data_IF_340602301483
#
_entry.id   IF_340602301483
#
_cell.length_a   1.000
_cell.length_b   1.000
_cell.length_c   1.000
_cell.angle_alpha   90.00
_cell.angle_beta   90.00
_cell.angle_gamma   90.00
#
_symmetry.space_group_name_H-M   'P 1'
#
loop_
_entity.id
_entity.type
_entity.pdbx_description
1 polymer ?
#
# COMPACT_ATOMS: atom_id res chain seq x y z
N UNK A 1 17.84 19.58 14.79
CA UNK A 1 18.52 19.81 13.65
C UNK A 1 17.73 19.47 12.35
N UNK A 2 17.43 20.46 11.90
CA UNK A 2 16.39 20.48 10.50
C UNK A 2 16.99 21.36 9.21
N UNK A 3 18.29 20.68 8.58
CA UNK A 3 18.72 21.77 7.71
C UNK A 3 17.84 21.35 6.15
N UNK A 4 17.40 22.82 6.49
CA UNK A 4 16.78 23.46 5.06
C UNK A 4 17.88 22.63 3.69
N UNK A 5 17.72 22.64 2.62
CA UNK A 5 17.78 22.89 1.18
C UNK A 5 16.73 23.07 -0.08
N UNK A 6 15.73 23.88 -0.24
CA UNK A 6 15.35 24.31 -1.07
C UNK A 6 16.44 24.22 -3.04
N UNK A 7 15.48 23.69 -3.81
CA UNK A 7 16.26 24.45 -5.44
C UNK A 7 16.95 23.49 -5.83
N UNK A 8 16.31 22.78 -6.68
CA UNK A 8 17.40 23.02 -8.41
C UNK A 8 16.11 22.21 -9.88
N UNK A 9 15.50 23.09 -9.76
CA UNK A 9 15.49 23.84 -11.33
C UNK A 9 14.99 22.79 -12.60
N UNK A 10 14.13 23.06 -12.83
CA UNK A 10 13.36 22.94 -14.20
C UNK A 10 14.21 22.83 -15.67
N UNK A 11 13.85 21.37 -16.27
CA UNK A 11 14.03 22.03 -17.58
C UNK A 11 12.81 21.57 -18.20
N UNK A 12 12.71 23.03 -19.45
CA UNK A 12 11.21 22.85 -19.92
C UNK A 12 12.10 22.64 -21.77
N UNK A 13 11.37 21.59 -22.23
CA UNK A 13 11.06 21.66 -24.23
C UNK A 13 11.59 21.65 -25.18
N UNK A 14 12.09 20.74 -25.85
CA UNK A 14 11.42 20.99 -26.92
C UNK A 14 10.70 20.26 -27.79
N UNK A 15 9.71 20.08 -28.74
CA UNK A 15 9.86 19.70 -30.37
C UNK A 15 9.30 18.15 -30.52
N UNK A 16 8.10 17.94 -31.27
CA UNK A 16 7.67 17.06 -32.25
C UNK A 16 6.36 17.02 -32.23
N UNK A 17 5.76 17.65 -33.28
CA UNK A 17 3.99 17.76 -33.58
C UNK A 17 3.99 16.06 -34.23
N UNK A 18 2.96 15.44 -34.05
CA UNK A 18 2.28 14.31 -34.61
C UNK A 18 1.14 14.50 -34.61
N UNK A 19 0.10 14.67 -35.70
CA UNK A 19 -1.49 15.04 -35.31
C UNK A 19 -1.93 13.67 -35.32
N UNK A 20 -2.69 13.40 -34.42
CA UNK A 20 -3.85 12.20 -34.55
C UNK A 20 -4.82 12.65 -34.01
N UNK A 21 -5.54 12.54 -33.53
CA UNK A 21 -7.02 12.94 -32.98
C UNK A 21 -7.40 11.32 -32.32
N UNK A 22 -6.96 10.66 -31.30
CA UNK A 22 -7.91 9.45 -30.72
C UNK A 22 -9.30 9.75 -30.31
N UNK A 23 -9.87 9.80 -31.39
CA UNK A 23 -11.32 9.79 -30.70
C UNK A 23 -11.47 8.53 -29.49
N UNK A 24 -11.56 9.31 -28.19
CA UNK A 24 -11.82 8.60 -26.91
C UNK A 24 -12.89 8.17 -26.74
N UNK A 25 -12.26 6.35 -27.20
CA UNK A 25 -13.25 5.08 -26.99
C UNK A 25 -13.36 5.02 -25.49
N UNK A 26 -14.47 4.97 -24.58
CA UNK A 26 -14.18 5.32 -22.98
C UNK A 26 -13.72 3.79 -23.09
N UNK A 27 -12.44 3.49 -22.77
CA UNK A 27 -12.11 2.17 -22.60
C UNK A 27 -12.31 1.71 -21.36
N UNK A 28 -13.94 1.70 -20.56
CA UNK A 28 -14.13 0.57 -20.10
C UNK A 28 -12.97 -0.40 -19.84
N UNK A 29 -11.73 -0.27 -19.41
CA UNK A 29 -11.34 -1.13 -18.57
C UNK A 29 -11.78 -1.52 -17.42
N UNK A 30 -12.87 -2.69 -17.41
CA UNK A 30 -13.27 -3.75 -17.04
C UNK A 30 -12.12 -4.62 -16.88
N UNK A 31 -11.63 -3.73 -15.15
CA UNK A 31 -10.07 -5.08 -15.46
C UNK A 31 -10.75 -6.45 -15.21
N UNK A 32 -10.11 -7.34 -16.06
CA UNK A 32 -10.61 -8.73 -16.56
C UNK A 32 -9.73 -9.03 -15.11
N UNK A 33 -10.64 -8.66 -14.21
CA UNK A 33 -10.11 -9.69 -13.02
C UNK A 33 -9.83 -11.10 -13.21
N UNK A 34 -8.82 -12.00 -13.25
CA UNK A 34 -8.48 -13.77 -13.49
C UNK A 34 -8.81 -13.55 -11.70
N UNK A 35 -9.13 -14.42 -11.71
CA UNK A 35 -9.42 -14.52 -10.31
C UNK A 35 -7.76 -15.30 -9.68
N UNK A 36 -7.37 -14.59 -9.10
CA UNK A 36 -5.96 -14.53 -8.76
C UNK A 36 -6.20 -15.12 -7.41
N UNK A 37 -5.80 -16.26 -6.74
CA UNK A 37 -5.70 -16.90 -5.81
C UNK A 37 -5.24 -15.51 -4.41
N UNK A 38 -6.40 -15.93 -3.61
CA UNK A 38 -6.13 -14.77 -2.43
C UNK A 38 -5.12 -14.79 -1.77
N UNK A 39 -3.90 -14.41 -2.14
CA UNK A 39 -2.15 -14.41 -1.51
C UNK A 39 -2.69 -13.83 -0.05
N UNK A 40 -1.97 -14.48 0.56
CA UNK A 40 -1.47 -13.42 2.62
C UNK A 40 -0.22 -13.37 2.57
N UNK A 41 0.63 -12.74 3.57
CA UNK A 41 1.57 -12.85 4.14
C UNK A 41 1.59 -12.53 5.92
N UNK A 42 2.52 -12.90 6.20
CA UNK A 42 3.03 -12.66 7.35
C UNK A 42 4.34 -11.91 7.50
N UNK A 43 3.97 -10.86 8.32
CA UNK A 43 5.35 -9.86 8.65
C UNK A 43 6.17 -9.55 9.88
N UNK A 44 6.76 -10.00 9.88
CA UNK A 44 8.03 -10.16 11.33
C UNK A 44 8.76 -9.11 11.33
N UNK A 45 8.94 -8.38 12.53
CA UNK A 45 10.06 -7.52 13.30
C UNK A 45 10.97 -8.51 13.92
N UNK A 46 12.30 -8.97 13.82
CA UNK A 46 12.81 -10.10 14.02
C UNK A 46 12.35 -11.10 14.11
N UNK A 47 11.99 -12.06 15.14
CA UNK A 47 11.05 -13.35 15.51
C UNK A 47 9.97 -12.80 15.71
N UNK A 48 9.07 -11.54 15.95
CA UNK A 48 7.89 -11.43 16.72
C UNK A 48 6.81 -11.02 14.77
N UNK A 49 5.87 -11.80 15.08
CA UNK A 49 4.65 -11.44 14.37
C UNK A 49 4.38 -9.81 14.29
N UNK A 50 3.89 -9.04 13.79
CA UNK A 50 3.45 -7.92 14.06
C UNK A 50 2.63 -7.47 13.07
N UNK A 51 2.09 -8.59 11.78
CA UNK A 51 1.07 -7.87 10.65
C UNK A 51 1.38 -9.40 10.50
N UNK A 52 -0.72 -9.61 9.55
CA UNK A 52 -1.22 -10.42 8.59
C UNK A 52 -1.85 -9.58 7.78
N UNK A 53 -1.41 -9.86 6.56
CA UNK A 53 -2.12 -8.91 5.38
C UNK A 53 -2.62 -10.02 4.08
N UNK A 54 -3.52 -9.99 3.97
CA UNK A 54 -4.27 -10.54 2.75
C UNK A 54 -4.43 -9.38 1.27
N UNK A 55 -4.38 -10.09 0.06
CA UNK A 55 -4.71 -9.13 -0.83
C UNK A 55 -6.05 -9.52 -1.36
N UNK A 56 -7.28 -9.09 -0.46
CA UNK A 56 -8.50 -8.64 -0.79
C UNK A 56 -8.90 -7.55 -0.40
N UNK A 57 -9.59 -6.68 -0.90
CA UNK A 57 -10.27 -5.49 -0.05
C UNK A 57 -11.13 -5.69 1.25
N UNK A 58 -10.52 -5.07 2.59
CA UNK A 58 -11.32 -5.41 3.55
C UNK A 58 -10.94 -4.50 4.50
N UNK A 59 -11.08 -5.42 6.20
CA UNK A 59 -10.57 -4.14 7.27
C UNK A 59 -9.60 -4.18 7.72
N UNK A 60 -8.97 -3.50 8.31
CA UNK A 60 -7.48 -2.56 8.85
C UNK A 60 -7.81 -3.11 10.57
N UNK A 61 -7.78 -4.02 10.92
CA UNK A 61 -7.76 -4.95 12.61
C UNK A 61 -6.64 -4.59 13.01
N UNK A 62 -6.53 -3.75 14.10
CA UNK A 62 -5.75 -3.77 14.95
C UNK A 62 -5.84 -4.36 16.43
N UNK A 63 -5.08 -5.49 17.23
CA UNK A 63 -5.26 -6.06 18.24
C UNK A 63 -5.36 -4.89 19.37
N UNK A 64 -4.92 -3.54 19.41
CA UNK A 64 -5.37 -2.50 19.87
C UNK A 64 -6.67 -2.83 20.34
N UNK A 65 -7.37 -2.93 21.71
CA UNK A 65 -8.70 -2.32 21.89
C UNK A 65 -8.98 -1.40 21.12
N UNK A 66 -10.33 -1.55 20.51
CA UNK A 66 -11.02 -0.22 20.12
C UNK A 66 -11.84 0.13 20.96
N UNK A 67 -12.06 1.31 21.20
CA UNK A 67 -13.33 1.95 22.02
C UNK A 67 -14.63 0.74 21.60
N UNK A 68 -15.76 0.47 22.33
CA UNK A 68 -16.84 0.47 22.24
C UNK A 68 -17.45 0.95 20.96
N UNK A 69 -18.49 -0.05 20.03
CA UNK A 69 -18.50 1.01 19.02
C UNK A 69 -17.79 1.63 17.66
N UNK A 70 -16.39 1.33 18.29
CA UNK A 70 -15.64 1.99 16.70
C UNK A 70 -15.56 0.36 15.80
N UNK A 71 -15.74 1.10 14.62
CA UNK A 71 -15.76 0.19 13.28
C UNK A 71 -14.07 0.08 12.95
N UNK A 72 -13.54 -0.70 12.46
CA UNK A 72 -12.21 -0.73 12.03
C UNK A 72 -12.67 -0.27 10.78
N UNK A 73 -11.51 0.02 10.05
CA UNK A 73 -11.22 1.17 8.96
C UNK A 73 -11.31 -0.02 7.79
N UNK A 74 -11.45 0.28 6.53
CA UNK A 74 -11.98 -0.33 5.43
C UNK A 74 -10.62 0.14 4.30
N UNK A 75 -10.51 -0.85 3.83
CA UNK A 75 -8.98 -0.45 2.83
C UNK A 75 -9.28 -1.00 1.20
N UNK A 76 -9.06 -0.67 0.44
CA UNK A 76 -9.38 -0.77 -1.02
C UNK A 76 -8.89 -1.75 -1.61
N UNK A 77 -7.50 -2.36 -1.18
CA UNK A 77 -7.37 -3.21 -1.93
C UNK A 77 -6.18 -4.53 -1.08
N UNK A 78 -6.29 -3.96 0.36
CA UNK A 78 -6.33 -5.37 1.35
C UNK A 78 -6.60 -5.14 2.51
N UNK A 79 -6.83 -6.38 3.52
CA UNK A 79 -7.09 -6.40 4.48
C UNK A 79 -6.20 -6.50 5.36
N UNK A 80 -6.11 -6.34 6.74
CA UNK A 80 -4.83 -6.70 7.69
C UNK A 80 -4.92 -6.81 8.83
N UNK A 81 -4.46 -7.33 9.93
CA UNK A 81 -4.68 -7.46 11.33
C UNK A 81 -3.28 -7.57 12.03
N UNK A 82 -3.22 -6.09 12.21
CA UNK A 82 -1.93 -5.57 13.46
C UNK A 82 -1.70 -6.82 14.36
N UNK A 83 -0.88 -7.11 14.78
CA UNK A 83 -0.83 -7.89 15.96
C UNK A 83 0.02 -6.82 17.30
N UNK A 84 0.75 -6.34 16.93
CA UNK A 84 1.57 -5.03 17.99
C UNK A 84 1.18 -3.52 17.52
N UNK A 85 0.52 -3.23 18.90
CA UNK A 85 0.30 -1.78 18.31
C UNK A 85 1.47 -0.94 18.55
N UNK A 86 2.47 -0.61 19.24
CA UNK A 86 3.93 -0.34 18.29
C UNK A 86 4.89 -0.08 17.48
N UNK A 87 3.85 -0.67 16.56
CA UNK A 87 4.23 -0.52 15.07
C UNK A 87 3.42 0.13 14.05
N UNK A 88 2.07 0.30 14.58
CA UNK A 88 1.27 1.09 14.31
C UNK A 88 0.81 2.00 13.04
N UNK A 89 1.98 2.81 13.60
CA UNK A 89 2.43 3.88 13.03
C UNK A 89 3.17 3.85 11.95
N UNK A 90 4.40 3.02 12.26
CA UNK A 90 4.99 2.97 10.82
C UNK A 90 4.43 2.08 9.67
N UNK A 91 3.41 0.83 10.44
CA UNK A 91 3.29 0.31 9.03
C UNK A 91 1.86 1.22 8.79
N UNK A 92 0.88 2.51 9.16
CA UNK A 92 0.48 3.07 8.32
C UNK A 92 0.73 4.12 7.90
N UNK A 93 1.62 4.64 7.79
CA UNK A 93 3.18 5.62 7.01
C UNK A 93 3.31 4.74 6.24
N UNK A 94 3.32 3.20 6.01
CA UNK A 94 4.08 2.49 5.18
C UNK A 94 2.85 2.50 3.76
N UNK A 95 1.16 2.11 4.58
CA UNK A 95 0.30 1.79 3.78
C UNK A 95 -0.17 3.00 3.02
N UNK A 96 -0.05 3.66 3.63
CA UNK A 96 -0.69 5.25 2.91
C UNK A 96 0.46 6.29 1.69
N UNK A 97 1.71 5.52 1.83
CA UNK A 97 2.40 5.06 0.96
C UNK A 97 2.06 4.37 -0.46
N UNK A 98 1.25 3.57 -0.08
CA UNK A 98 1.32 2.26 -1.29
C UNK A 98 -0.28 2.28 -2.27
N UNK A 99 0.37 2.02 -3.25
CA UNK A 99 -0.99 2.24 -4.14
C UNK A 99 -1.69 0.66 -4.69
N UNK A 100 -0.89 -0.45 -4.08
CA UNK A 100 -1.57 -1.82 -4.35
C UNK A 100 -0.94 -2.57 -3.38
N UNK A 101 -1.22 -3.87 -3.03
CA UNK A 101 -0.42 -5.00 -2.18
C UNK A 101 0.94 -5.25 -2.58
N UNK A 102 1.25 -5.20 -3.62
CA UNK A 102 2.75 -5.87 -3.99
C UNK A 102 3.76 -4.24 -3.56
N UNK A 103 3.22 -3.20 -4.14
CA UNK A 103 3.98 -1.72 -3.52
C UNK A 103 3.99 -1.97 -2.02
N UNK A 104 2.90 -2.33 -1.35
CA UNK A 104 3.30 -2.40 0.19
C UNK A 104 4.01 -3.43 0.74
N UNK A 105 3.89 -4.54 0.31
CA UNK A 105 4.80 -6.00 0.50
C UNK A 105 6.19 -5.44 0.25
N UNK A 106 7.06 -5.08 -1.19
CA UNK A 106 7.87 -4.37 -1.07
C UNK A 106 8.55 -3.10 -0.63
N UNK A 107 7.62 -2.57 0.49
CA UNK A 107 8.16 -1.17 0.76
C UNK A 107 8.33 -1.61 2.27
N UNK A 108 7.35 -2.37 2.96
CA UNK A 108 7.71 -3.60 4.15
C UNK A 108 8.99 -4.08 4.44
N UNK A 109 9.51 -4.77 3.22
CA UNK A 109 10.99 -5.61 3.28
C UNK A 109 11.78 -4.60 3.15
N UNK A 110 11.92 -3.42 2.26
CA UNK A 110 12.61 -2.27 2.03
C UNK A 110 13.26 -1.70 3.59
N UNK A 111 12.05 -1.52 4.58
CA UNK A 111 12.31 -0.61 5.59
C UNK A 111 12.34 -1.82 6.75
N UNK A 112 12.94 -3.00 6.26
CA UNK A 112 13.63 -4.27 7.24
C UNK A 112 12.89 -5.44 7.77
N UNK A 113 11.38 -5.10 7.45
CA UNK A 113 10.75 -6.47 8.08
C UNK A 113 10.38 -7.43 7.27
N UNK A 114 10.67 -9.02 7.80
CA UNK A 114 10.35 -9.85 7.03
C UNK A 114 9.64 -10.72 6.52
N UNK A 115 9.31 -10.70 5.58
CA UNK A 115 7.98 -10.93 4.91
C UNK A 115 7.64 -12.64 4.59
N UNK A 116 6.50 -12.67 5.01
CA UNK A 116 6.67 -14.35 4.26
C UNK A 116 5.25 -14.57 3.98
N UNK A 117 5.47 -14.96 2.87
CA UNK A 117 4.23 -15.41 1.83
C UNK A 117 3.27 -16.81 2.73
N UNK A 118 2.04 -17.21 2.34
CA UNK A 118 1.62 -18.20 2.71
C UNK A 118 0.93 -18.89 1.87
#
# INVERSE_FOLDING_TARGET
MFRDALLAVVIAMLAGCAHDKPASVPSNHASTVTPHEPRSWRVYDGDVEILEVSDQPGPLVSTAPLPPDATPAMHPFLSATALEASHEDRLRGILERSHDVDEFVRLLQAEGFRVVAQ
#
